data_IF_321036607434
#
_entry.id   IF_321036607434
#
_cell.length_a   1.000
_cell.length_b   1.000
_cell.length_c   1.000
_cell.angle_alpha   90.00
_cell.angle_beta   90.00
_cell.angle_gamma   90.00
#
_symmetry.space_group_name_H-M   'P 1'
#
loop_
_entity.id
_entity.type
_entity.pdbx_description
1 polymer ?
#
# COMPACT_ATOMS: atom_id res chain seq x y z
N UNK A 1 -55.15 -17.29 10.66
CA UNK A 1 -55.52 -15.76 11.85
C UNK A 1 -54.93 -14.60 11.38
N UNK A 2 -55.64 -13.80 10.83
CA UNK A 2 -55.04 -12.34 10.00
C UNK A 2 -55.26 -11.65 11.44
N UNK A 3 -53.94 -10.58 11.61
CA UNK A 3 -54.20 -9.11 12.07
C UNK A 3 -53.68 -8.70 11.37
N UNK A 4 -54.43 -7.72 10.83
CA UNK A 4 -53.99 -6.20 10.35
C UNK A 4 -53.92 -5.44 11.05
N UNK A 5 -53.41 -3.82 10.46
CA UNK A 5 -53.91 -2.58 11.04
C UNK A 5 -52.89 -1.65 11.77
N UNK A 6 -52.33 -0.70 11.03
CA UNK A 6 -51.81 0.57 11.30
C UNK A 6 -50.51 0.99 11.49
N UNK A 7 -49.58 0.76 10.82
CA UNK A 7 -48.13 1.48 10.91
C UNK A 7 -48.35 2.94 10.80
N UNK A 8 -47.67 3.75 11.60
CA UNK A 8 -47.91 5.25 11.93
C UNK A 8 -47.00 5.84 10.37
N UNK A 9 -47.78 6.28 9.71
CA UNK A 9 -47.60 7.15 8.28
C UNK A 9 -46.86 8.38 8.88
N UNK A 10 -45.44 8.30 9.32
CA UNK A 10 -44.33 9.64 9.50
C UNK A 10 -44.49 10.23 8.48
N UNK A 11 -44.68 10.42 7.02
CA UNK A 11 -44.19 11.47 6.57
C UNK A 11 -43.51 12.52 6.82
N UNK A 12 -42.13 12.82 6.59
CA UNK A 12 -41.76 13.81 6.44
C UNK A 12 -40.33 13.69 5.75
N UNK A 13 -40.28 14.55 4.44
CA UNK A 13 -39.13 14.19 3.66
C UNK A 13 -37.57 15.33 4.43
N UNK A 14 -36.58 14.58 4.50
CA UNK A 14 -35.58 15.26 4.15
C UNK A 14 -34.55 14.63 3.45
N UNK A 15 -34.94 14.73 2.10
CA UNK A 15 -33.23 14.25 0.90
C UNK A 15 -32.56 15.50 1.22
N UNK A 16 -31.77 15.18 2.34
CA UNK A 16 -30.42 16.02 2.35
C UNK A 16 -29.38 15.34 1.04
N UNK A 17 -29.37 15.72 -0.21
CA UNK A 17 -28.39 15.41 -0.99
C UNK A 17 -27.07 16.34 -0.34
N UNK A 18 -25.86 16.04 0.32
CA UNK A 18 -25.07 16.17 0.38
C UNK A 18 -24.31 16.34 -0.75
N UNK A 19 -24.32 16.93 -1.44
CA UNK A 19 -22.81 17.54 -2.22
C UNK A 19 -21.69 17.60 -1.87
N UNK A 20 -21.59 16.67 -1.56
CA UNK A 20 -20.03 16.07 -1.41
C UNK A 20 -19.13 16.63 -2.39
N UNK A 21 -18.61 17.84 -1.93
CA UNK A 21 -17.26 18.34 -2.82
C UNK A 21 -15.94 17.33 -3.09
N UNK A 22 -15.63 16.89 -4.11
CA UNK A 22 -14.68 15.99 -3.95
C UNK A 22 -13.54 17.09 -3.34
N UNK A 23 -12.94 16.99 -2.45
CA UNK A 23 -11.60 17.72 -2.05
C UNK A 23 -10.79 16.74 -3.36
N UNK A 24 -10.31 17.31 -4.49
CA UNK A 24 -8.93 16.83 -4.74
C UNK A 24 -7.61 16.98 -3.82
N UNK A 25 -7.94 16.06 -2.71
CA UNK A 25 -6.10 15.94 -2.46
C UNK A 25 -5.35 15.82 -3.96
N UNK A 26 -4.07 16.78 -4.02
CA UNK A 26 -3.61 16.59 -4.78
C UNK A 26 -2.35 16.04 -4.10
N UNK A 27 -2.37 14.54 -4.19
CA UNK A 27 -1.65 13.64 -3.81
C UNK A 27 -0.45 14.15 -4.89
N UNK A 28 0.41 14.81 -4.16
CA UNK A 28 1.68 15.16 -4.59
C UNK A 28 2.33 14.13 -4.75
N UNK A 29 2.87 13.37 -5.52
CA UNK A 29 4.17 12.33 -5.67
C UNK A 29 5.02 12.80 -5.54
N UNK A 30 5.23 13.34 -4.02
CA UNK A 30 6.37 13.86 -2.93
C UNK A 30 6.93 12.31 -2.97
N UNK A 31 8.00 11.94 -3.61
CA UNK A 31 8.87 10.78 -3.45
C UNK A 31 10.19 11.49 -2.78
N UNK A 32 10.11 13.25 -2.87
CA UNK A 32 11.69 13.43 -2.18
C UNK A 32 12.00 12.79 -0.71
N UNK A 33 10.66 12.72 0.24
CA UNK A 33 10.86 11.99 1.72
C UNK A 33 11.46 10.97 1.56
N UNK A 34 11.47 10.04 0.84
CA UNK A 34 11.57 8.39 0.40
C UNK A 34 12.63 8.14 -0.03
N UNK A 35 13.45 6.70 0.50
CA UNK A 35 14.63 6.61 -0.82
C UNK A 35 14.14 6.13 -2.17
N UNK A 36 14.83 6.81 -2.95
CA UNK A 36 15.32 6.72 -4.22
C UNK A 36 15.66 5.44 -4.27
N UNK A 37 15.23 4.90 -5.89
CA UNK A 37 15.78 3.83 -6.09
C UNK A 37 16.97 3.36 -6.11
N UNK A 38 17.86 3.61 -5.75
CA UNK A 38 19.59 3.29 -5.37
C UNK A 38 19.85 3.17 -4.22
N UNK A 39 19.37 3.98 -3.00
CA UNK A 39 18.83 3.58 -2.03
C UNK A 39 18.13 2.57 -1.63
N UNK A 40 17.15 2.34 -2.38
CA UNK A 40 16.47 1.03 -2.58
C UNK A 40 17.04 -0.24 -2.43
N UNK A 41 17.94 -0.33 -3.86
CA UNK A 41 18.61 -1.34 -4.45
C UNK A 41 19.82 -1.42 -3.47
N UNK A 42 20.21 -1.30 -2.66
CA UNK A 42 21.59 -0.90 -1.74
C UNK A 42 20.54 -1.90 -0.72
N UNK A 43 19.85 -1.26 0.19
CA UNK A 43 19.00 -2.08 1.29
C UNK A 43 18.89 -3.29 0.94
N UNK A 44 18.14 -3.54 -0.39
CA UNK A 44 17.18 -4.57 -0.78
C UNK A 44 18.80 -5.69 -0.81
N UNK A 45 19.69 -5.07 -1.46
CA UNK A 45 20.61 -6.42 -1.50
C UNK A 45 21.39 -6.57 -0.17
N UNK A 46 21.51 -6.13 0.50
CA UNK A 46 21.77 -6.30 1.99
C UNK A 46 20.54 -6.60 2.53
N UNK A 47 19.79 -6.50 2.69
CA UNK A 47 18.23 -7.50 3.49
C UNK A 47 18.58 -8.68 3.04
N UNK A 48 18.79 -9.43 1.66
CA UNK A 48 18.69 -10.50 1.01
C UNK A 48 20.32 -11.26 1.27
N UNK A 49 20.97 -10.61 1.42
CA UNK A 49 22.59 -11.10 1.88
C UNK A 49 22.77 -11.43 3.12
N UNK A 50 22.17 -10.52 4.11
CA UNK A 50 22.25 -10.80 5.35
C UNK A 50 21.41 -11.82 6.16
N UNK A 51 20.14 -11.96 4.81
CA UNK A 51 19.25 -13.16 5.57
C UNK A 51 18.65 -14.01 4.27
N UNK A 52 20.05 -14.15 3.59
CA UNK A 52 19.58 -15.48 2.29
C UNK A 52 18.83 -16.27 2.52
N UNK A 53 19.35 -16.87 3.43
CA UNK A 53 18.59 -18.34 4.12
C UNK A 53 17.56 -17.94 4.79
N UNK A 54 17.32 -17.41 5.12
CA UNK A 54 16.09 -16.43 6.02
C UNK A 54 15.49 -15.55 5.23
N UNK A 55 15.81 -15.79 3.95
CA UNK A 55 14.61 -14.87 3.01
C UNK A 55 13.26 -15.49 3.10
N UNK A 56 12.42 -15.52 3.90
CA UNK A 56 11.20 -16.35 4.08
C UNK A 56 11.73 -17.92 4.48
N UNK A 57 13.15 -18.17 4.11
CA UNK A 57 13.12 -19.53 4.73
C UNK A 57 13.80 -20.12 3.46
N UNK A 58 13.54 -19.36 2.25
CA UNK A 58 13.67 -19.91 0.62
C UNK A 58 14.99 -19.82 -0.14
N UNK A 59 15.81 -18.75 0.46
CA UNK A 59 16.81 -18.68 -0.52
C UNK A 59 16.98 -17.70 -1.50
N UNK A 60 15.51 -16.84 -1.75
CA UNK A 60 15.11 -16.41 -2.97
C UNK A 60 15.49 -15.41 -3.32
N UNK A 61 16.15 -14.97 -4.57
CA UNK A 61 15.40 -12.89 -4.81
C UNK A 61 14.34 -12.34 -4.64
N UNK A 62 14.65 -11.45 -4.54
CA UNK A 62 13.34 -10.39 -4.33
C UNK A 62 12.71 -9.16 -4.66
N UNK A 63 11.57 -8.67 -5.05
CA UNK A 63 11.47 -7.39 -5.16
C UNK A 63 11.04 -6.64 -3.82
N UNK A 64 11.58 -5.13 -4.23
CA UNK A 64 11.09 -4.37 -3.70
C UNK A 64 10.20 -2.77 -3.69
N UNK A 65 9.61 -2.31 -2.69
CA UNK A 65 8.98 -1.45 -3.35
C UNK A 65 9.13 -0.03 -2.30
N UNK A 66 8.83 0.77 -2.63
CA UNK A 66 9.18 2.39 -1.78
C UNK A 66 7.50 3.22 -1.92
N UNK A 67 6.84 3.50 -1.10
CA UNK A 67 5.52 4.30 -1.15
C UNK A 67 5.41 5.43 -0.41
N UNK A 68 5.61 6.39 -1.29
CA UNK A 68 5.19 7.53 0.04
C UNK A 68 3.99 7.48 0.90
N UNK A 69 3.35 8.62 1.36
CA UNK A 69 2.50 9.03 2.20
C UNK A 69 1.11 8.41 1.64
N UNK A 70 1.13 8.99 0.97
CA UNK A 70 -0.24 8.75 -0.07
C UNK A 70 -0.29 7.53 -0.71
N UNK A 71 0.18 6.95 -0.79
CA UNK A 71 0.30 5.07 -1.45
C UNK A 71 0.76 5.21 -2.89
N UNK A 72 1.76 6.29 -3.21
CA UNK A 72 2.14 6.47 -4.66
C UNK A 72 3.43 5.50 -4.29
N UNK A 73 3.39 4.63 -5.75
CA UNK A 73 4.98 3.82 -5.82
C UNK A 73 5.76 5.32 -6.10
N UNK A 74 7.15 4.79 -5.44
CA UNK A 74 8.19 5.97 -5.35
C UNK A 74 9.48 5.47 -6.16
N UNK A 75 9.70 4.28 -6.38
CA UNK A 75 10.63 3.59 -6.15
C UNK A 75 10.49 1.87 -6.17
N UNK A 76 10.56 1.01 -7.37
CA UNK A 76 10.89 -0.55 -7.56
C UNK A 76 12.25 -1.06 -7.48
N UNK A 77 12.68 -2.26 -6.70
CA UNK A 77 13.63 -2.46 -7.23
C UNK A 77 13.25 -4.40 -7.08
N UNK A 78 14.51 -5.06 -7.82
CA UNK A 78 15.14 -6.04 -7.32
C UNK A 78 16.37 -6.26 -7.05
N UNK A 79 16.63 -7.18 -6.25
CA UNK A 79 17.80 -8.61 -5.85
C UNK A 79 18.24 -9.31 -6.67
N UNK A 80 19.53 -9.68 -7.11
CA UNK A 80 20.23 -10.44 -8.44
C UNK A 80 19.99 -9.86 -9.69
N UNK A 81 20.60 -10.65 -10.44
CA UNK A 81 21.34 -10.18 -11.61
C UNK A 81 20.51 -9.44 -12.37
N UNK A 82 19.25 -10.32 -12.71
CA UNK A 82 18.17 -10.06 -13.70
C UNK A 82 16.72 -9.70 -13.45
N UNK A 83 15.87 -9.26 -13.89
CA UNK A 83 14.35 -9.11 -13.64
C UNK A 83 13.85 -10.99 -13.78
N UNK A 84 14.51 -11.62 -13.76
CA UNK A 84 13.99 -13.38 -14.02
C UNK A 84 14.76 -14.31 -13.01
N UNK A 85 15.64 -13.23 -12.09
CA UNK A 85 15.83 -13.93 -10.54
C UNK A 85 15.06 -14.30 -9.44
N UNK A 86 13.83 -13.26 -9.69
CA UNK A 86 12.96 -13.41 -8.94
C UNK A 86 11.49 -13.67 -9.13
N UNK A 87 10.91 -14.20 -8.10
CA UNK A 87 9.39 -15.18 -8.86
C UNK A 87 8.53 -13.72 -9.63
N UNK A 88 8.11 -13.37 -10.46
CA UNK A 88 7.43 -12.07 -11.48
C UNK A 88 6.06 -11.34 -10.54
N UNK A 89 5.53 -12.39 -10.24
CA UNK A 89 4.33 -12.33 -9.01
C UNK A 89 4.48 -11.65 -8.03
N UNK A 90 5.67 -11.54 -7.17
CA UNK A 90 5.86 -10.97 -6.27
C UNK A 90 6.56 -9.61 -5.83
N UNK A 91 6.44 -8.66 -7.51
CA UNK A 91 6.22 -7.55 -7.80
C UNK A 91 5.49 -7.01 -7.24
N UNK A 92 4.26 -7.57 -7.09
CA UNK A 92 3.01 -6.69 -7.12
C UNK A 92 2.36 -6.87 -5.62
N UNK A 93 3.42 -8.11 -5.42
CA UNK A 93 3.10 -8.54 -3.69
C UNK A 93 3.95 -7.42 -2.60
N UNK A 94 5.05 -7.03 -3.15
CA UNK A 94 5.78 -6.50 -2.51
C UNK A 94 5.19 -5.14 -2.32
N UNK A 95 4.80 -4.35 -3.28
CA UNK A 95 3.65 -2.99 -3.61
C UNK A 95 2.91 -3.26 -2.69
N UNK A 96 2.13 -4.32 -2.77
CA UNK A 96 0.96 -4.28 -1.49
C UNK A 96 1.71 -4.00 0.04
N UNK A 97 2.44 -5.08 0.30
CA UNK A 97 3.63 -4.91 1.58
C UNK A 97 3.54 -3.39 1.79
N UNK A 98 4.66 -2.64 0.99
CA UNK A 98 4.39 -1.41 1.41
C UNK A 98 3.15 -0.46 1.43
N UNK A 99 2.53 -0.64 0.75
CA UNK A 99 1.16 0.14 1.28
C UNK A 99 0.02 -0.16 2.44
N UNK A 100 0.43 -1.60 2.77
CA UNK A 100 -0.57 -1.73 4.15
C UNK A 100 0.94 -1.52 5.04
N UNK A 101 2.17 -1.59 4.84
CA UNK A 101 3.14 -1.08 6.62
C UNK A 101 2.88 0.41 5.82
N UNK A 102 2.52 1.23 5.48
CA UNK A 102 2.08 2.58 4.85
C UNK A 102 0.76 3.24 5.67
N UNK A 103 0.14 2.03 5.63
CA UNK A 103 -1.33 2.03 5.96
C UNK A 103 -1.79 2.29 7.86
N UNK A 104 -0.66 1.14 7.99
CA UNK A 104 -0.75 1.00 9.65
C UNK A 104 0.58 1.50 10.18
N UNK A 105 1.22 2.18 9.89
CA UNK A 105 2.40 2.26 10.82
C UNK A 105 2.30 3.75 11.94
N UNK A 106 2.20 3.18 12.94
CA UNK A 106 2.05 3.91 14.27
C UNK A 106 3.04 5.12 15.00
N UNK A 107 4.17 5.49 14.28
CA UNK A 107 4.80 6.49 14.09
C UNK A 107 5.77 6.88 13.15
N UNK A 108 5.77 8.08 12.63
CA UNK A 108 7.33 8.10 11.96
C UNK A 108 7.80 8.83 13.19
N UNK A 109 8.83 8.57 14.05
CA UNK A 109 9.96 9.20 14.54
C UNK A 109 9.76 10.61 14.87
N UNK A 110 9.13 11.60 15.96
CA UNK A 110 9.29 12.82 16.22
C UNK A 110 11.16 12.94 16.98
#
# INVERSE_FOLDING_TARGET
MTINTAWPRILLADTALLMGGAVAADAKNDCAAVPDHAALKAALDEAVDEHGEASGGLGLQMWGTVVNRDGVVCAVAFSGDDRGSQWPGSRVISAQKANTANAHQTSMGS
#
